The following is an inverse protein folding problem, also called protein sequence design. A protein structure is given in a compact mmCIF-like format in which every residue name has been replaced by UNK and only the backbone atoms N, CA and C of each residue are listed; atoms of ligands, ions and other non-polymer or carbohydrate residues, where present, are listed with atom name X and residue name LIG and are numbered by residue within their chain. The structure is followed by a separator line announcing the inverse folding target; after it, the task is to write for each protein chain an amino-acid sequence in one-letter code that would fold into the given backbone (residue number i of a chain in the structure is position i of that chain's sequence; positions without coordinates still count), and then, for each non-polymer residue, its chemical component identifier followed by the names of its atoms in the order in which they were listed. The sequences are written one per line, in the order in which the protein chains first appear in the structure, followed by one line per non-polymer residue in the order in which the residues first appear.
data_IF_371857891309
#
_entry.id   IF_371857891309
#
_cell.length_a   1.000
_cell.length_b   1.000
_cell.length_c   1.000
_cell.angle_alpha   90.00
_cell.angle_beta   90.00
_cell.angle_gamma   90.00
#
_symmetry.space_group_name_H-M   'P 1'
#
loop_
_entity.id
_entity.type
_entity.pdbx_description
1 polymer ?
#
# COMPACT_ATOMS: atom_id res chain seq x y z
N UNK A 1 13.22 18.57 30.08
CA UNK A 1 13.13 19.00 29.05
C UNK A 1 12.75 17.94 28.27
N UNK A 2 11.56 17.32 28.12
CA UNK A 2 10.49 16.01 28.50
C UNK A 2 10.14 16.09 26.96
N UNK A 3 11.25 14.80 26.24
CA UNK A 3 10.52 14.54 25.01
C UNK A 3 11.22 12.86 24.65
N UNK A 4 10.73 11.96 25.74
CA UNK A 4 11.04 10.83 25.63
C UNK A 4 10.15 10.23 24.47
N UNK A 5 10.64 10.29 23.11
CA UNK A 5 10.08 9.37 21.98
C UNK A 5 9.61 8.22 21.96
N UNK A 6 8.42 7.89 22.66
CA UNK A 6 7.98 6.59 23.38
C UNK A 6 8.09 5.37 22.03
N UNK A 7 8.60 4.46 22.33
CA UNK A 7 8.28 3.04 21.10
C UNK A 7 7.15 2.73 20.33
N UNK A 8 7.02 3.21 19.25
CA UNK A 8 6.20 2.67 18.26
C UNK A 8 6.77 1.83 17.85
N UNK A 9 7.10 0.23 18.58
CA UNK A 9 6.57 -1.00 18.51
C UNK A 9 4.99 -0.88 17.63
N UNK A 10 4.99 -0.46 16.58
CA UNK A 10 3.47 -0.80 16.16
C UNK A 10 2.89 -2.62 15.95
N UNK A 11 2.61 -2.44 17.22
CA UNK A 11 1.70 -3.97 16.74
C UNK A 11 1.24 -4.30 15.75
N UNK A 12 1.22 -5.22 14.72
CA UNK A 12 1.15 -5.41 13.72
C UNK A 12 -0.49 -5.60 13.62
N UNK A 13 -1.18 -4.53 14.27
CA UNK A 13 -2.46 -4.66 14.01
C UNK A 13 -3.38 -5.02 12.63
N UNK A 14 -3.41 -5.89 12.72
CA UNK A 14 -3.91 -6.61 11.38
C UNK A 14 -5.04 -5.75 10.52
N UNK A 15 -4.19 -4.13 10.26
CA UNK A 15 -5.09 -3.11 9.46
C UNK A 15 -6.30 -3.62 8.43
N UNK A 16 -7.36 -3.43 9.15
CA UNK A 16 -8.36 -3.73 8.29
C UNK A 16 -8.79 -2.92 7.30
N UNK A 17 -8.28 -3.95 5.76
CA UNK A 17 -8.91 -2.87 4.64
C UNK A 17 -10.19 -2.12 4.41
N UNK A 18 -9.99 -1.09 4.75
CA UNK A 18 -11.73 -0.83 4.15
C UNK A 18 -11.83 0.38 3.36
N UNK A 19 -12.73 0.12 2.52
CA UNK A 19 -13.10 0.68 1.40
C UNK A 19 -12.38 2.44 0.89
N UNK A 20 -11.73 3.22 2.06
CA UNK A 20 -11.56 4.10 1.69
C UNK A 20 -9.84 3.90 1.38
N UNK A 21 -9.51 2.83 2.12
CA UNK A 21 -8.07 2.26 1.64
C UNK A 21 -7.93 1.46 0.27
N UNK A 22 -8.73 0.84 -0.20
CA UNK A 22 -8.96 0.03 -1.25
C UNK A 22 -8.80 1.25 -2.37
N UNK A 23 -9.70 2.69 -2.21
CA UNK A 23 -9.55 3.82 -3.31
C UNK A 23 -8.06 4.17 -3.00
N UNK A 24 -7.56 4.24 -1.87
CA UNK A 24 -6.43 4.96 -2.18
C UNK A 24 -5.51 4.28 -2.66
N UNK A 25 -5.53 3.09 -2.87
CA UNK A 25 -4.83 1.81 -3.02
C UNK A 25 -5.15 1.78 -4.33
N UNK A 26 -6.04 1.82 -4.43
CA UNK A 26 -6.07 1.76 -6.23
C UNK A 26 -5.74 2.40 -7.28
N UNK A 27 -6.09 3.63 -6.56
CA UNK A 27 -5.80 5.67 -6.89
C UNK A 27 -4.40 5.22 -7.50
N UNK A 28 -3.59 5.06 -6.28
CA UNK A 28 -2.24 4.69 -6.10
C UNK A 28 -1.53 4.19 -7.16
N UNK A 29 -2.00 3.00 -7.02
CA UNK A 29 -1.72 2.06 -8.33
C UNK A 29 -2.32 2.31 -9.70
N UNK A 30 -3.22 3.14 -9.77
CA UNK A 30 -3.24 3.25 -11.64
C UNK A 30 -2.52 4.69 -11.39
N UNK A 31 -1.66 5.32 -10.79
CA UNK A 31 -1.24 6.26 -11.16
C UNK A 31 0.40 5.28 -11.71
N UNK A 32 0.43 4.76 -10.70
CA UNK A 32 1.82 3.60 -11.32
C UNK A 32 1.69 2.87 -12.66
N UNK A 33 0.59 2.88 -12.79
CA UNK A 33 0.24 2.47 -14.12
C UNK A 33 0.16 3.51 -15.21
N UNK A 34 -0.47 4.38 -15.26
CA UNK A 34 -0.31 5.32 -16.07
C UNK A 34 1.13 6.00 -15.97
N UNK A 35 2.20 6.13 -15.03
CA UNK A 35 3.41 6.77 -15.42
C UNK A 35 4.18 5.61 -16.29
N UNK A 36 3.66 4.09 -16.48
CA UNK A 36 4.31 3.28 -17.53
C UNK A 36 5.54 2.39 -16.17
N UNK A 37 5.00 2.38 -15.44
CA UNK A 37 5.82 1.45 -14.23
C UNK A 37 5.30 0.12 -14.39
N UNK A 38 4.09 -0.28 -15.03
CA UNK A 38 3.90 -1.51 -15.39
C UNK A 38 3.52 -2.41 -16.63
N UNK A 39 4.79 -2.10 -17.58
CA UNK A 39 4.71 -2.61 -18.73
C UNK A 39 4.14 -4.08 -18.72
N UNK A 40 4.71 -5.10 -18.03
CA UNK A 40 4.06 -6.34 -17.90
C UNK A 40 2.89 -6.92 -16.94
N UNK A 41 2.27 -5.87 -16.70
CA UNK A 41 1.58 -6.64 -15.76
C UNK A 41 2.16 -6.61 -14.25
N UNK A 42 2.93 -6.45 -14.30
CA UNK A 42 3.92 -6.69 -13.08
C UNK A 42 4.52 -5.34 -12.24
N UNK A 43 5.11 -4.91 -11.22
CA UNK A 43 5.32 -3.66 -10.60
C UNK A 43 7.20 -4.46 -10.33
N UNK A 44 7.80 -3.51 -10.49
CA UNK A 44 9.27 -3.41 -9.99
C UNK A 44 9.52 -3.23 -8.68
N UNK A 45 10.22 -4.17 -7.81
CA UNK A 45 10.56 -4.06 -6.58
C UNK A 45 10.88 -2.49 -5.99
N UNK A 46 10.94 -1.45 -7.08
CA UNK A 46 11.19 -0.15 -6.93
C UNK A 46 9.86 0.38 -6.62
N UNK A 47 9.35 0.03 -7.39
CA UNK A 47 8.21 0.90 -7.95
C UNK A 47 7.11 0.23 -6.47
N UNK A 48 7.47 -0.82 -6.14
CA UNK A 48 6.46 -1.56 -4.96
C UNK A 48 6.76 -0.58 -3.91
N UNK A 49 8.29 -0.22 -3.62
CA UNK A 49 8.67 0.59 -2.24
C UNK A 49 8.55 1.20 -2.41
N UNK A 50 8.01 2.22 -3.84
CA UNK A 50 7.81 3.90 -3.56
C UNK A 50 5.97 3.81 -3.52
N UNK A 51 5.47 3.04 -3.87
CA UNK A 51 3.72 2.43 -3.67
C UNK A 51 3.36 2.18 -1.83
N UNK A 52 4.68 1.38 -1.78
CA UNK A 52 4.29 1.04 -0.30
C UNK A 52 4.68 2.66 0.87
N UNK A 53 5.53 3.40 0.35
CA UNK A 53 5.97 4.24 1.03
C UNK A 53 5.16 5.55 1.29
N UNK A 54 4.93 5.89 -0.38
CA UNK A 54 3.50 6.94 -0.13
C UNK A 54 2.43 6.50 0.26
N UNK A 55 1.98 4.95 0.11
CA UNK A 55 0.80 4.61 0.90
C UNK A 55 0.46 4.50 2.69
N UNK A 56 1.67 4.16 2.71
CA UNK A 56 1.51 4.24 4.27
C UNK A 56 2.15 5.95 4.87
N UNK A 57 2.29 6.69 4.00
CA UNK A 57 2.67 8.16 4.55
C UNK A 57 1.38 8.48 4.20
N UNK A 58 0.74 8.53 3.60
CA UNK A 58 -0.75 9.05 3.38
C UNK A 58 -1.76 8.64 4.06
N UNK A 59 -1.49 7.28 4.58
CA UNK A 59 -2.49 6.92 5.75
C UNK A 59 -2.08 6.63 6.82
N UNK A 60 -1.22 7.27 6.99
CA UNK A 60 -0.17 7.17 8.52
C UNK A 60 -0.14 5.35 8.84
N UNK A 61 0.15 4.52 8.39
CA UNK A 61 -0.20 3.07 9.00
C UNK A 61 1.18 2.74 7.71
N UNK A 62 1.56 1.32 8.52
CA UNK A 62 2.83 0.58 8.43
C UNK A 62 2.69 -0.53 7.10
N UNK A 63 2.32 -0.52 6.36
CA UNK A 63 1.95 -1.89 4.99
C UNK A 63 3.19 -2.62 4.79
N UNK A 64 3.49 -3.56 4.74
CA UNK A 64 4.49 -4.24 3.65
C UNK A 64 4.17 -4.13 2.57
N UNK A 65 5.19 -4.27 1.61
CA UNK A 65 5.05 -4.98 0.30
C UNK A 65 4.42 -6.02 -0.13
N UNK A 66 4.24 -7.34 0.81
CA UNK A 66 3.48 -8.32 0.84
C UNK A 66 2.03 -7.99 0.85
N UNK A 67 1.53 -7.21 1.92
CA UNK A 67 0.30 -6.66 2.42
C UNK A 67 -0.01 -6.54 1.47
N UNK A 68 0.18 -5.09 0.39
CA UNK A 68 -0.20 -4.54 -0.59
C UNK A 68 -0.64 -5.59 -1.80
N UNK A 69 0.61 -6.61 -2.24
CA UNK A 69 0.49 -7.36 -3.31
C UNK A 69 -0.63 -8.19 -3.36
N UNK A 70 -1.16 -8.62 -1.97
CA UNK A 70 -1.92 -9.88 -1.71
C UNK A 70 -3.50 -9.24 -1.85
N UNK A 71 -3.54 -7.99 -1.45
CA UNK A 71 -4.77 -6.65 -1.53
C UNK A 71 -5.10 -6.24 -2.82
N UNK A 72 -3.53 -6.07 -4.09
CA UNK A 72 -4.11 -5.99 -4.96
C UNK A 72 -4.43 -7.33 -6.19
N UNK A 73 -4.36 -8.51 -5.82
CA UNK A 73 -4.70 -9.91 -6.13
C UNK A 73 -6.31 -10.12 -5.83
N UNK A 74 -6.45 -9.58 -4.21
CA UNK A 74 -7.60 -9.63 -3.95
C UNK A 74 -8.88 -8.35 -4.71
N UNK A 75 -8.54 -7.44 -4.99
CA UNK A 75 -9.31 -6.31 -5.71
C UNK A 75 -8.93 -6.73 -7.32
N UNK A 76 -8.20 -7.44 -7.58
CA UNK A 76 -8.19 -7.63 -8.82
C UNK A 76 -9.18 -9.02 -8.96
N UNK A 77 -9.51 -10.07 -7.86
CA UNK A 77 -10.60 -11.13 -7.88
C UNK A 77 -11.70 -10.26 -7.93
N UNK A 78 -11.81 -9.23 -7.44
CA UNK A 78 -13.17 -8.57 -7.01
C UNK A 78 -13.86 -7.67 -8.39
N UNK A 79 -12.99 -7.16 -8.69
CA UNK A 79 -13.26 -6.49 -10.03
C UNK A 79 -13.12 -6.40 -11.10
N UNK A 80 -12.70 -7.80 -11.62
CA UNK A 80 -12.54 -8.98 -12.54
C UNK A 80 -13.52 -10.17 -12.69
N UNK A 81 -13.95 -10.58 -11.79
CA UNK A 81 -14.81 -11.41 -11.52
C UNK A 81 -16.57 -11.33 -10.87
#
# INVERSE_FOLDING_TARGET
MDTEAGQAKQERSRTRWTASLDRMFADLVVKQIQLGNRPNNVFDKKTWNNICDEFNKQTDLSFNNNQLRKHLDVLWARFYL
#
